data_IF_181009637385
#
_entry.id   IF_181009637385
#
_cell.length_a   1.000
_cell.length_b   1.000
_cell.length_c   1.000
_cell.angle_alpha   90.00
_cell.angle_beta   90.00
_cell.angle_gamma   90.00
#
_symmetry.space_group_name_H-M   'P 1'
#
loop_
_entity.id
_entity.type
_entity.pdbx_description
1 polymer ?
#
# COMPACT_ATOMS: atom_id res chain seq x y z
N UNK A 1 6.20 13.22 28.54
CA UNK A 1 5.93 13.67 26.90
C UNK A 1 7.03 12.22 26.35
N UNK A 2 6.01 11.25 25.11
CA UNK A 2 7.37 10.45 24.67
C UNK A 2 6.94 11.22 23.30
N UNK A 3 8.38 11.07 22.22
CA UNK A 3 9.25 11.73 21.17
C UNK A 3 9.07 10.49 20.67
N UNK A 4 7.92 9.99 18.77
CA UNK A 4 8.50 9.14 17.85
C UNK A 4 8.94 10.15 16.75
N UNK A 5 9.78 9.55 16.76
CA UNK A 5 10.84 9.30 15.30
C UNK A 5 10.58 8.79 14.37
N UNK A 6 9.98 8.99 13.22
CA UNK A 6 9.56 7.68 11.87
C UNK A 6 10.38 9.31 10.78
N UNK A 7 11.11 7.81 9.99
CA UNK A 7 11.85 7.99 8.89
C UNK A 7 11.28 7.01 7.69
N UNK A 8 10.47 8.25 7.19
CA UNK A 8 9.83 7.43 5.46
C UNK A 8 11.45 7.05 4.92
N UNK A 9 11.54 5.68 4.91
CA UNK A 9 12.44 5.33 3.70
C UNK A 9 12.13 3.84 2.82
N UNK A 10 10.70 3.67 2.95
CA UNK A 10 10.37 2.44 2.22
C UNK A 10 10.93 0.82 2.81
N UNK A 11 9.35 0.45 2.80
CA UNK A 11 9.33 -1.46 3.65
C UNK A 11 10.39 -1.76 3.81
N UNK A 12 11.27 -1.95 2.36
CA UNK A 12 12.58 -2.88 2.43
C UNK A 12 14.05 -2.27 3.27
N UNK A 13 13.75 -1.04 3.53
CA UNK A 13 14.37 -0.88 4.25
C UNK A 13 14.44 -0.66 5.91
N UNK A 14 12.72 -0.19 6.15
CA UNK A 14 12.45 -0.67 7.62
C UNK A 14 12.77 -2.11 8.14
N UNK A 15 12.14 -3.20 7.60
CA UNK A 15 12.30 -4.42 7.84
C UNK A 15 13.98 -4.88 8.13
N UNK A 16 14.88 -4.33 7.32
CA UNK A 16 16.51 -4.55 7.60
C UNK A 16 16.78 -3.82 8.89
N UNK A 17 16.27 -2.87 8.93
CA UNK A 17 16.91 -1.88 10.27
C UNK A 17 16.10 -2.87 11.61
N UNK A 18 14.80 -3.04 11.35
CA UNK A 18 14.61 -4.21 12.73
C UNK A 18 14.86 -5.27 12.51
N UNK A 19 15.36 -6.06 11.53
CA UNK A 19 16.28 -7.47 11.81
C UNK A 19 17.46 -7.07 12.07
N UNK A 20 17.85 -5.83 12.16
CA UNK A 20 19.90 -5.94 12.47
C UNK A 20 19.17 -5.28 13.55
N UNK A 21 18.44 -4.60 14.16
CA UNK A 21 18.25 -4.54 15.70
C UNK A 21 18.89 -2.76 15.84
N UNK A 22 18.59 -2.19 15.10
CA UNK A 22 19.15 -0.92 14.80
C UNK A 22 17.60 0.52 15.69
N UNK A 23 16.74 0.11 14.76
CA UNK A 23 15.86 0.90 15.56
C UNK A 23 14.52 0.30 16.38
N UNK A 24 14.34 0.84 17.05
CA UNK A 24 12.77 0.37 17.64
C UNK A 24 11.41 -0.13 17.00
N UNK A 25 11.24 -0.21 16.16
CA UNK A 25 10.67 -0.36 14.80
C UNK A 25 10.69 -0.28 13.79
N UNK A 26 9.79 -0.39 13.09
CA UNK A 26 9.82 -0.81 11.32
C UNK A 26 8.78 -0.61 11.09
N UNK A 27 8.11 0.41 9.86
CA UNK A 27 7.00 0.35 9.04
C UNK A 27 7.28 -0.46 7.73
N UNK A 28 6.00 -1.45 7.28
CA UNK A 28 6.26 -2.28 6.32
C UNK A 28 4.15 -2.16 5.35
N UNK A 29 4.42 -2.28 4.62
CA UNK A 29 2.89 -2.49 3.27
C UNK A 29 3.09 -3.93 3.32
N UNK A 30 3.99 -4.72 3.86
CA UNK A 30 3.94 -5.99 3.31
C UNK A 30 4.66 -6.92 4.60
N UNK A 31 4.09 -8.26 5.01
CA UNK A 31 4.48 -8.55 6.35
C UNK A 31 6.05 -9.16 6.13
N UNK A 32 6.93 -9.11 6.89
CA UNK A 32 8.33 -9.77 6.90
C UNK A 32 8.11 -11.16 6.58
N UNK A 33 9.11 -11.81 5.46
CA UNK A 33 8.84 -13.12 5.15
C UNK A 33 9.37 -14.31 6.61
N UNK A 34 8.98 -15.31 6.62
CA UNK A 34 9.72 -16.17 7.75
C UNK A 34 11.13 -15.89 8.00
N UNK A 35 11.75 -16.25 7.27
CA UNK A 35 12.95 -15.98 7.00
C UNK A 35 14.03 -14.42 7.49
N UNK A 36 13.31 -13.46 7.45
CA UNK A 36 13.14 -12.35 8.04
C UNK A 36 12.92 -11.81 9.41
N UNK A 37 12.12 -12.92 9.94
CA UNK A 37 11.53 -13.00 11.06
C UNK A 37 12.61 -14.07 12.20
N UNK A 38 12.94 -14.97 11.38
CA UNK A 38 14.01 -15.51 12.03
C UNK A 38 15.52 -15.21 12.34
N UNK A 39 15.75 -14.40 11.48
CA UNK A 39 16.98 -13.41 11.53
C UNK A 39 16.64 -12.17 12.54
N UNK A 40 15.57 -11.90 13.03
CA UNK A 40 15.29 -10.83 13.87
C UNK A 40 16.25 -10.80 15.13
N UNK A 41 17.25 -9.79 15.54
CA UNK A 41 18.32 -10.52 16.79
C UNK A 41 17.04 -10.24 17.68
N UNK A 42 15.80 -9.56 17.99
CA UNK A 42 15.05 -9.04 18.91
C UNK A 42 13.82 -9.81 18.98
N UNK A 43 13.56 -10.71 17.93
CA UNK A 43 12.60 -10.92 17.85
C UNK A 43 11.86 -10.12 16.45
N UNK A 44 10.61 -10.02 16.14
CA UNK A 44 9.88 -8.66 15.91
C UNK A 44 8.36 -9.81 15.32
N UNK A 45 7.63 -8.55 15.94
CA UNK A 45 5.70 -8.63 15.64
C UNK A 45 5.70 -8.13 14.11
N UNK A 46 4.71 -8.13 14.16
CA UNK A 46 3.59 -7.52 12.81
C UNK A 46 2.12 -7.17 13.30
N UNK A 47 2.09 -6.20 13.33
CA UNK A 47 1.01 -5.24 14.18
C UNK A 47 0.21 -4.68 12.47
N UNK A 48 -0.90 -4.78 12.26
CA UNK A 48 -1.17 -4.28 10.97
C UNK A 48 -2.12 -2.84 12.23
N UNK A 49 -1.61 -1.80 11.56
CA UNK A 49 -2.24 -0.54 12.19
C UNK A 49 -3.19 0.22 11.61
N UNK A 50 -2.57 -0.07 9.78
CA UNK A 50 -4.33 0.63 9.17
C UNK A 50 -4.28 -0.37 8.23
N UNK A 51 -5.04 0.01 7.09
CA UNK A 51 -5.00 -0.22 5.31
C UNK A 51 -5.22 1.00 4.68
N UNK A 52 -4.68 0.69 3.46
CA UNK A 52 -4.96 1.63 1.89
C UNK A 52 -4.83 1.12 1.06
N UNK A 53 -4.77 1.86 -0.29
CA UNK A 53 -4.83 1.30 -1.51
C UNK A 53 -3.87 1.71 -2.14
N UNK A 54 -3.48 1.09 -3.04
CA UNK A 54 -2.04 1.72 -4.39
C UNK A 54 -2.89 1.58 -5.62
N UNK A 55 -3.16 3.03 -5.68
CA UNK A 55 -3.73 4.11 -6.76
C UNK A 55 -2.81 3.68 -8.15
N UNK A 56 -3.46 3.62 -8.96
CA UNK A 56 -3.07 4.02 -10.52
C UNK A 56 -3.37 5.49 -10.85
N UNK A 57 -1.99 6.23 -10.84
CA UNK A 57 -2.45 7.94 -10.88
C UNK A 57 -1.78 7.95 -12.32
N UNK A 58 -2.32 9.19 -12.75
CA UNK A 58 -1.62 9.71 -13.98
C UNK A 58 -1.84 11.35 -14.29
N UNK A 59 -1.41 12.00 -15.65
CA UNK A 59 -1.00 13.26 -15.34
C UNK A 59 -1.48 13.88 -16.81
N UNK A 60 -3.03 13.69 -16.95
CA UNK A 60 -3.73 13.98 -18.12
C UNK A 60 -4.98 15.20 -17.47
N UNK A 61 -4.24 16.54 -17.83
CA UNK A 61 -5.00 17.69 -16.71
C UNK A 61 -6.25 17.64 -17.65
N UNK A 62 -6.43 17.81 -18.77
CA UNK A 62 -7.75 17.94 -19.16
C UNK A 62 -8.69 16.31 -19.93
N UNK A 63 -8.79 15.64 -19.44
CA UNK A 63 -9.09 14.22 -19.18
C UNK A 63 -10.20 14.28 -18.03
N UNK A 64 -11.58 14.20 -18.96
CA UNK A 64 -12.84 14.38 -18.63
C UNK A 64 -13.36 13.36 -19.26
N UNK A 65 -14.38 12.05 -19.14
CA UNK A 65 -14.16 11.44 -17.74
C UNK A 65 -13.29 11.11 -16.99
N UNK A 66 -13.04 10.57 -16.11
CA UNK A 66 -11.85 9.82 -15.08
C UNK A 66 -11.55 8.83 -15.98
N UNK A 67 -10.42 8.33 -16.38
CA UNK A 67 -9.83 7.10 -16.92
C UNK A 67 -10.50 5.71 -16.06
N UNK A 68 -10.54 5.04 -16.94
CA UNK A 68 -10.83 3.87 -16.31
C UNK A 68 -9.69 2.66 -17.33
N UNK A 69 -9.68 1.74 -16.36
CA UNK A 69 -8.57 0.83 -16.89
C UNK A 69 -8.97 -0.87 -16.79
N UNK A 70 -8.92 -1.31 -17.47
CA UNK A 70 -9.30 -2.87 -17.15
C UNK A 70 -8.33 -3.62 -16.75
N UNK A 71 -8.27 -4.73 -16.34
CA UNK A 71 -7.28 -5.68 -15.77
C UNK A 71 -6.15 -6.11 -16.96
N UNK A 72 -6.43 -6.11 -18.04
CA UNK A 72 -5.62 -6.39 -18.82
C UNK A 72 -5.05 -4.88 -19.67
N UNK A 73 -5.97 -3.81 -20.04
CA UNK A 73 -5.10 -2.57 -19.95
C UNK A 73 -4.14 -1.91 -18.94
N UNK A 74 -4.41 -1.73 -17.52
CA UNK A 74 -3.18 -1.70 -16.90
C UNK A 74 -2.03 -2.56 -17.16
N UNK A 75 -2.03 -3.67 -17.01
CA UNK A 75 -1.16 -4.48 -16.86
C UNK A 75 -0.58 -4.20 -18.08
N UNK A 76 -1.07 -4.07 -19.33
CA UNK A 76 -0.40 -3.86 -20.59
C UNK A 76 0.24 -2.55 -20.76
N UNK A 77 0.08 -1.85 -19.99
CA UNK A 77 0.64 0.01 -19.66
C UNK A 77 1.97 -0.55 -18.94
N UNK A 78 1.73 -1.05 -17.85
CA UNK A 78 2.76 -1.67 -16.71
C UNK A 78 3.88 -2.72 -17.70
N UNK A 79 3.69 -3.16 -18.23
CA UNK A 79 4.34 -4.47 -19.17
C UNK A 79 5.35 -3.60 -20.37
N UNK A 80 4.46 -2.45 -20.51
CA UNK A 80 5.26 -1.58 -21.82
C UNK A 80 4.70 -1.70 -23.21
N UNK A 81 3.80 -2.99 -23.47
CA UNK A 81 3.03 -2.86 -24.19
C UNK A 81 1.77 -1.98 -24.87
N UNK A 82 1.22 -1.06 -24.56
CA UNK A 82 0.49 -0.35 -24.43
C UNK A 82 1.62 1.12 -24.09
N UNK A 83 1.98 2.02 -25.35
CA UNK A 83 2.89 3.18 -24.81
C UNK A 83 2.77 4.62 -25.38
N UNK A 84 1.39 4.70 -25.88
CA UNK A 84 0.71 5.90 -25.71
C UNK A 84 -1.18 6.15 -25.55
N UNK A 85 -1.46 7.09 -24.92
CA UNK A 85 -2.40 7.40 -24.37
C UNK A 85 -3.74 7.28 -25.77
N UNK A 86 -3.49 7.30 -26.81
CA UNK A 86 -5.02 6.93 -27.74
C UNK A 86 -4.31 5.49 -28.34
N UNK A 87 -3.56 4.49 -27.52
CA UNK A 87 -3.92 3.32 -27.59
C UNK A 87 -5.46 2.80 -27.71
N UNK A 88 -5.94 1.88 -28.84
CA UNK A 88 -7.44 1.72 -29.37
C UNK A 88 -7.95 0.85 -28.15
N UNK A 89 -7.37 -0.07 -26.79
CA UNK A 89 -7.38 -0.48 -26.07
C UNK A 89 -7.61 0.21 -24.77
N UNK A 90 -6.91 1.57 -24.26
CA UNK A 90 -7.30 2.71 -23.68
C UNK A 90 -8.54 3.42 -24.04
N UNK A 91 -8.86 3.64 -25.47
CA UNK A 91 -9.91 4.13 -25.75
C UNK A 91 -11.34 2.55 -25.55
N UNK A 92 -10.97 1.80 -25.99
CA UNK A 92 -12.22 0.82 -25.56
C UNK A 92 -12.75 0.65 -24.10
N UNK A 93 -11.80 1.44 -23.29
CA UNK A 93 -12.27 1.41 -21.76
C UNK A 93 -13.09 2.64 -21.51
N UNK A 94 -12.93 3.53 -22.30
CA UNK A 94 -13.44 4.79 -22.42
C UNK A 94 -13.83 5.82 -23.45
N UNK A 95 -15.01 5.47 -24.26
CA UNK A 95 -15.18 5.66 -25.58
C UNK A 95 -16.24 6.64 -25.44
N UNK A 96 -16.19 7.64 -24.43
CA UNK A 96 -16.63 9.02 -24.08
C UNK A 96 -15.72 9.86 -24.04
N UNK A 97 -14.45 9.48 -23.68
CA UNK A 97 -13.04 10.58 -23.61
C UNK A 97 -12.17 10.30 -24.94
N UNK A 98 -11.75 11.84 -24.81
CA UNK A 98 -10.68 12.09 -25.82
C UNK A 98 -9.23 12.12 -25.10
N UNK A 99 -8.49 11.51 -26.15
CA UNK A 99 -6.85 11.31 -25.44
C UNK A 99 -6.20 11.89 -25.89
N UNK A 100 -4.91 12.64 -25.64
CA UNK A 100 -4.21 13.17 -26.01
C UNK A 100 -3.38 12.56 -26.76
N UNK A 101 -2.64 12.76 -28.13
CA UNK A 101 -1.90 12.19 -28.64
C UNK A 101 0.17 11.64 -27.70
N UNK A 102 0.15 11.51 -26.44
CA UNK A 102 0.95 11.42 -25.83
C UNK A 102 1.50 10.55 -26.00
N UNK A 103 3.26 10.07 -25.35
CA UNK A 103 3.37 8.89 -24.82
C UNK A 103 3.16 8.73 -23.65
N UNK A 104 2.92 7.44 -22.82
CA UNK A 104 3.14 7.41 -21.33
C UNK A 104 4.31 6.99 -21.20
N UNK A 105 4.52 7.48 -19.86
CA UNK A 105 5.65 7.71 -19.68
C UNK A 105 5.51 6.88 -17.96
N UNK A 106 5.90 5.73 -17.92
CA UNK A 106 5.16 4.70 -16.34
C UNK A 106 6.45 5.37 -15.43
N UNK A 107 6.20 6.16 -14.23
CA UNK A 107 6.79 6.45 -13.41
C UNK A 107 6.79 5.24 -11.88
N UNK A 108 7.98 4.40 -11.88
CA UNK A 108 7.87 3.30 -10.66
C UNK A 108 9.09 3.42 -9.45
N UNK A 109 8.64 3.25 -8.41
CA UNK A 109 9.85 3.24 -7.19
C UNK A 109 11.22 2.94 -7.50
N UNK A 110 12.09 3.36 -7.49
CA UNK A 110 13.38 2.95 -7.69
C UNK A 110 14.09 2.32 -6.33
N UNK A 111 13.55 2.45 -5.10
CA UNK A 111 14.02 2.18 -3.86
C UNK A 111 13.17 0.92 -3.38
N UNK A 112 13.54 -0.06 -2.62
CA UNK A 112 12.62 -1.10 -2.04
C UNK A 112 11.33 -0.99 -1.24
N UNK A 113 10.21 -0.75 -1.97
CA UNK A 113 8.90 -0.04 -1.64
C UNK A 113 8.19 -1.23 -1.40
N UNK A 114 6.92 -1.02 -0.34
CA UNK A 114 5.85 -1.77 -0.02
C UNK A 114 5.03 -2.02 -0.83
N UNK A 115 4.42 -0.67 -1.33
CA UNK A 115 3.32 -0.72 -2.70
C UNK A 115 3.92 -1.21 -3.75
N UNK A 116 5.14 -0.81 -4.03
CA UNK A 116 5.86 -1.99 -5.13
C UNK A 116 5.17 -3.63 -5.29
N UNK A 117 5.51 -4.05 -3.84
CA UNK A 117 5.00 -4.99 -3.45
C UNK A 117 3.81 -5.95 -3.52
N UNK A 118 3.06 -4.91 -3.17
CA UNK A 118 1.50 -4.95 -3.32
C UNK A 118 1.03 -4.75 -5.02
N UNK A 119 1.53 -3.70 -5.63
CA UNK A 119 1.19 -3.62 -6.88
C UNK A 119 1.39 -5.20 -7.47
N UNK A 120 2.89 -5.48 -7.99
CA UNK A 120 3.20 -6.48 -8.27
C UNK A 120 2.85 -7.87 -8.23
N UNK A 121 2.22 -8.50 -6.77
CA UNK A 121 1.33 -9.15 -5.99
C UNK A 121 0.01 -9.08 -6.73
N UNK A 122 -0.61 -7.88 -7.08
CA UNK A 122 -1.90 -7.74 -7.48
C UNK A 122 -1.35 -8.51 -8.98
N UNK A 123 -0.59 -8.00 -9.90
CA UNK A 123 -0.42 -7.64 -11.33
C UNK A 123 -0.27 -9.01 -11.44
N UNK A 124 0.69 -10.30 -10.91
CA UNK A 124 0.93 -11.68 -10.57
C UNK A 124 -0.03 -12.57 -10.62
N UNK A 125 -0.90 -12.09 -9.68
CA UNK A 125 -2.53 -12.72 -9.74
C UNK A 125 -3.25 -12.77 -10.61
N UNK A 126 -3.54 -11.58 -11.52
CA UNK A 126 -4.37 -11.29 -12.54
C UNK A 126 -3.59 -11.55 -14.34
N UNK A 127 -2.66 -11.51 -14.11
CA UNK A 127 -1.71 -11.73 -15.24
C UNK A 127 -0.25 -12.96 -15.72
N UNK A 128 -0.49 -14.42 -15.95
CA UNK A 128 0.46 -15.08 -16.29
C UNK A 128 1.43 -14.48 -16.74
N UNK A 129 1.42 -13.34 -17.83
CA UNK A 129 2.70 -13.05 -18.41
C UNK A 129 3.32 -12.00 -17.22
N UNK A 130 2.81 -11.59 -16.67
CA UNK A 130 3.28 -10.75 -15.59
C UNK A 130 4.03 -11.57 -14.74
N UNK A 131 3.44 -12.63 -13.76
CA UNK A 131 4.16 -13.40 -12.84
C UNK A 131 5.42 -14.06 -13.71
N UNK A 132 5.28 -14.42 -15.10
CA UNK A 132 6.74 -15.20 -15.45
C UNK A 132 7.64 -14.38 -15.69
N UNK A 133 7.16 -12.99 -16.46
CA UNK A 133 8.05 -12.19 -17.05
C UNK A 133 8.95 -11.05 -15.91
N UNK A 134 7.89 -10.55 -14.88
CA UNK A 134 8.47 -9.78 -14.20
C UNK A 134 8.23 -10.47 -12.60
N UNK A 135 6.99 -11.06 -12.26
CA UNK A 135 7.23 -11.66 -10.43
C UNK A 135 6.29 -10.47 -9.59
N UNK A 136 6.94 -10.89 -8.39
CA UNK A 136 6.62 -9.87 -7.25
C UNK A 136 8.04 -9.61 -6.31
N UNK A 137 7.47 -8.48 -6.07
CA UNK A 137 9.07 -7.82 -5.14
C UNK A 137 9.22 -6.69 -4.87
N UNK A 138 9.57 -6.27 -3.77
CA UNK A 138 9.82 -4.84 -3.04
C UNK A 138 10.39 -4.18 -4.34
N UNK A 139 11.28 -4.70 -5.07
CA UNK A 139 12.18 -4.43 -6.56
C UNK A 139 11.69 -5.40 -7.05
N UNK A 140 11.46 -4.91 -8.39
CA UNK A 140 11.07 -5.17 -9.78
C UNK A 140 12.02 -5.29 -11.32
N UNK A 141 12.63 -5.73 -11.92
CA UNK A 141 12.91 -5.57 -13.03
C UNK A 141 12.15 -4.83 -14.39
N UNK A 142 11.80 -3.79 -14.10
CA UNK A 142 10.57 -3.12 -15.00
C UNK A 142 10.80 -3.34 -16.17
N UNK A 143 9.98 -3.32 -17.01
CA UNK A 143 10.66 -3.69 -18.57
C UNK A 143 11.13 -2.17 -19.44
N UNK A 144 11.99 -2.71 -20.65
CA UNK A 144 12.82 -1.95 -21.54
C UNK A 144 12.04 -1.29 -22.43
N UNK A 145 11.24 -1.48 -22.76
CA UNK A 145 10.31 -1.49 -24.08
C UNK A 145 8.97 -0.66 -23.14
N UNK A 146 9.11 1.15 -23.89
CA UNK A 146 8.21 2.12 -23.27
C UNK A 146 9.49 3.10 -22.35
N UNK A 147 8.70 3.59 -21.58
CA UNK A 147 9.90 4.85 -20.89
C UNK A 147 9.43 4.83 -19.95
N UNK A 148 10.12 3.84 -18.77
CA UNK A 148 10.22 4.04 -17.49
C UNK A 148 11.35 4.81 -16.58
N UNK A 149 10.81 5.46 -15.63
CA UNK A 149 11.55 6.23 -14.72
C UNK A 149 11.17 6.22 -13.29
N UNK A 150 12.35 5.73 -12.68
CA UNK A 150 12.63 5.05 -11.36
C UNK A 150 12.87 6.79 -10.57
N UNK A 151 11.97 6.53 -9.86
CA UNK A 151 11.63 7.93 -8.52
C UNK A 151 11.94 7.14 -6.92
N UNK A 152 12.26 7.83 -6.22
CA UNK A 152 12.49 7.15 -4.98
C UNK A 152 11.00 7.78 -3.93
N UNK A 153 10.95 6.85 -2.91
CA UNK A 153 9.41 7.11 -2.05
C UNK A 153 8.19 7.69 -3.06
N UNK A 154 7.12 7.58 -1.83
CA UNK A 154 5.70 8.60 -2.66
C UNK A 154 6.02 9.68 -3.23
N UNK A 155 6.95 10.63 -2.12
CA UNK A 155 6.99 11.93 -2.88
C UNK A 155 7.78 12.48 -4.43
N UNK A 156 8.60 11.42 -4.23
CA UNK A 156 9.23 11.72 -5.72
C UNK A 156 8.22 10.94 -6.77
N UNK A 157 7.60 9.70 -6.55
CA UNK A 157 6.55 9.29 -7.43
C UNK A 157 5.78 10.80 -7.26
N UNK A 158 4.89 10.99 -6.68
CA UNK A 158 3.97 12.21 -6.94
C UNK A 158 4.57 13.83 -7.75
N UNK A 159 5.66 14.26 -7.09
CA UNK A 159 6.50 15.37 -8.07
C UNK A 159 6.98 15.00 -9.36
N UNK A 160 7.39 13.41 -9.61
CA UNK A 160 7.72 13.26 -11.13
C UNK A 160 6.43 13.31 -11.76
N UNK A 161 4.97 12.97 -11.18
CA UNK A 161 3.54 12.50 -11.99
C UNK A 161 2.91 14.07 -12.42
N UNK A 162 3.11 14.67 -11.35
CA UNK A 162 2.33 15.76 -11.59
C UNK A 162 3.34 16.79 -12.88
N UNK A 163 4.82 16.38 -12.76
CA UNK A 163 5.73 17.11 -13.73
C UNK A 163 5.54 16.70 -14.87
N UNK A 164 5.25 15.66 -15.35
CA UNK A 164 5.97 15.20 -16.64
C UNK A 164 4.05 14.72 -17.56
N UNK A 165 3.69 15.20 -18.35
CA UNK A 165 2.49 15.23 -19.27
C UNK A 165 2.50 13.76 -19.73
N UNK A 166 1.18 13.15 -19.40
CA UNK A 166 1.29 11.72 -19.94
C UNK A 166 1.40 11.13 -18.87
N UNK A 167 2.71 11.02 -17.85
CA UNK A 167 2.78 10.19 -17.08
C UNK A 167 1.86 9.58 -16.46
N UNK A 168 2.38 8.20 -16.14
CA UNK A 168 1.81 7.19 -15.42
C UNK A 168 1.88 6.20 -14.24
N UNK A 169 1.84 5.95 -13.21
CA UNK A 169 2.34 5.31 -12.38
C UNK A 169 1.43 4.89 -10.86
N UNK A 170 2.02 4.71 -9.74
CA UNK A 170 1.31 4.04 -8.89
C UNK A 170 2.03 4.68 -7.88
N UNK A 171 0.96 5.39 -6.58
CA UNK A 171 0.93 6.02 -5.60
C UNK A 171 0.12 5.30 -4.36
N UNK A 172 0.59 5.14 -3.16
CA UNK A 172 -0.52 5.25 -2.03
C UNK A 172 -1.47 6.34 -2.36
N UNK A 173 -2.75 5.80 -2.37
CA UNK A 173 -4.12 6.57 -2.20
C UNK A 173 -3.96 7.72 -1.20
N UNK A 174 -3.43 7.80 -0.42
CA UNK A 174 -3.62 9.34 0.50
C UNK A 174 -2.51 10.14 -0.17
N UNK A 175 -1.37 9.89 -0.87
CA UNK A 175 -0.79 11.07 -1.73
C UNK A 175 -1.08 11.52 -2.47
N UNK A 176 -2.51 10.39 -3.57
CA UNK A 176 -2.50 10.86 -4.68
C UNK A 176 -3.84 11.68 -4.40
N UNK A 177 -4.16 11.29 -3.37
CA UNK A 177 -5.32 12.15 -3.12
C UNK A 177 -5.04 14.10 -1.93
N UNK A 178 -3.80 13.86 -1.46
CA UNK A 178 -3.79 14.98 -0.53
C UNK A 178 -2.77 15.89 -2.02
N UNK A 179 -2.72 15.37 -3.02
CA UNK A 179 -2.15 16.37 -3.81
C UNK A 179 -2.66 16.27 -5.25
N UNK A 180 -4.00 16.18 -5.07
CA UNK A 180 -5.04 16.18 -6.43
C UNK A 180 -4.55 15.06 -7.55
N UNK A 181 -4.02 14.49 -7.37
CA UNK A 181 -3.49 13.72 -8.09
C UNK A 181 -4.09 13.01 -9.04
N UNK A 182 -4.45 12.76 -10.58
CA UNK A 182 -5.35 11.96 -11.00
C UNK A 182 -5.32 10.63 -11.25
N UNK A 183 -6.72 9.69 -10.92
CA UNK A 183 -6.41 8.62 -10.27
C UNK A 183 -7.42 7.48 -11.45
N UNK A 184 -6.86 6.45 -11.84
CA UNK A 184 -8.35 5.74 -12.48
C UNK A 184 -9.03 4.74 -11.70
N UNK A 185 -9.99 4.71 -12.36
CA UNK A 185 -10.98 3.84 -11.77
C UNK A 185 -10.68 2.08 -12.80
N UNK A 186 -10.34 1.03 -11.48
CA UNK A 186 -10.00 0.07 -12.12
C UNK A 186 -11.15 -0.80 -12.34
N UNK A 187 -10.83 -1.88 -12.79
CA UNK A 187 -11.74 -2.83 -12.78
C UNK A 187 -10.94 -4.25 -11.77
N UNK A 188 -12.10 -4.76 -11.35
CA UNK A 188 -11.71 -5.57 -10.10
C UNK A 188 -12.20 -6.48 -10.68
N UNK A 189 -12.00 -7.72 -9.41
CA UNK A 189 -12.62 -9.17 -10.19
C UNK A 189 -14.29 -9.60 -10.52
N UNK A 190 -14.66 -8.58 -9.80
CA UNK A 190 -16.20 -8.50 -10.69
C UNK A 190 -16.51 -8.22 -11.67
N UNK A 191 -15.68 -7.53 -12.61
CA UNK A 191 -15.87 -6.98 -13.71
C UNK A 191 -16.68 -5.23 -13.42
N UNK A 192 -16.07 -5.29 -12.56
CA UNK A 192 -16.54 -3.72 -11.93
C UNK A 192 -15.62 -2.24 -11.80
N UNK A 193 -15.87 -1.53 -13.16
CA UNK A 193 -14.57 -0.12 -12.49
C UNK A 193 -14.59 0.23 -10.88
N UNK A 194 -13.80 0.14 -10.19
CA UNK A 194 -13.99 1.04 -9.14
C UNK A 194 -12.92 2.32 -8.74
N UNK A 195 -14.03 3.01 -8.17
CA UNK A 195 -12.60 4.06 -8.01
C UNK A 195 -12.40 3.97 -6.53
N UNK A 196 -10.76 4.37 -6.78
CA UNK A 196 -10.14 4.44 -5.31
C UNK A 196 -10.78 5.75 -3.98
N UNK A 197 -11.19 4.87 -3.20
CA UNK A 197 -11.49 5.60 -1.83
C UNK A 197 -11.53 4.77 -0.89
N UNK A 198 -11.54 5.63 0.61
CA UNK A 198 -11.40 4.54 1.47
C UNK A 198 -12.13 3.53 1.86
N UNK A 199 -14.28 3.99 1.28
CA UNK A 199 -14.73 2.94 1.47
C UNK A 199 -14.35 1.63 0.33
N UNK A 200 -13.61 2.01 -0.68
CA UNK A 200 -13.91 1.21 -1.69
C UNK A 200 -12.46 0.13 -1.17
N UNK A 201 -11.36 0.50 -0.08
CA UNK A 201 -10.37 0.24 -0.42
C UNK A 201 -10.87 -0.95 1.49
N UNK A 202 -11.63 -0.39 2.05
CA UNK A 202 -12.36 -1.24 3.41
C UNK A 202 -13.20 -2.39 3.12
N UNK A 203 -14.03 -2.09 1.64
CA UNK A 203 -15.20 -3.46 1.06
C UNK A 203 -13.98 -4.36 0.75
N UNK A 204 -12.85 -3.95 0.19
CA UNK A 204 -11.98 -5.12 -0.35
C UNK A 204 -11.21 -5.96 0.82
N UNK A 205 -10.78 -5.19 2.40
CA UNK A 205 -10.53 -5.97 3.22
C UNK A 205 -11.55 -6.49 4.40
N UNK A 206 -12.78 -6.17 4.16
CA UNK A 206 -13.59 -6.92 5.00
C UNK A 206 -13.76 -8.25 4.79
N UNK A 207 -13.77 -8.69 3.73
CA UNK A 207 -13.81 -10.09 3.30
C UNK A 207 -12.87 -11.53 3.69
N UNK A 208 -11.91 -10.75 4.43
CA UNK A 208 -10.65 -12.14 4.01
C UNK A 208 -10.21 -12.06 6.40
N UNK A 209 -10.10 -13.55 6.71
CA UNK A 209 -10.01 -13.67 8.42
C UNK A 209 -8.56 -13.32 8.39
N UNK A 210 -8.06 -12.31 9.35
CA UNK A 210 -6.89 -12.35 10.08
C UNK A 210 -6.27 -13.46 10.34
N UNK A 211 -5.00 -14.25 10.02
CA UNK A 211 -4.27 -15.08 10.82
C UNK A 211 -3.72 -14.82 11.73
N UNK A 212 -3.45 -15.82 12.72
CA UNK A 212 -2.42 -15.39 13.88
C UNK A 212 -1.45 -14.77 14.08
N UNK A 213 -0.50 -14.40 12.90
CA UNK A 213 0.36 -14.12 12.55
C UNK A 213 0.73 -12.95 11.96
N UNK A 214 -0.94 -12.22 12.03
CA UNK A 214 -1.37 -10.78 10.98
C UNK A 214 -0.48 -10.94 9.78
N UNK A 215 0.03 -12.05 8.98
CA UNK A 215 0.06 -12.15 7.70
C UNK A 215 -1.10 -12.25 6.82
N UNK A 216 -1.96 -10.96 6.65
CA UNK A 216 -2.40 -10.88 5.24
C UNK A 216 -2.36 -10.18 3.81
N UNK A 217 -2.49 -10.92 3.01
CA UNK A 217 -2.57 -10.31 1.45
C UNK A 217 -3.42 -10.79 1.05
N UNK A 218 -3.87 -9.32 0.52
CA UNK A 218 -5.23 -9.62 -0.58
C UNK A 218 -5.08 -9.34 -1.83
N UNK A 219 -3.94 -10.33 -2.74
CA UNK A 219 -3.85 -10.10 -4.35
C UNK A 219 -4.93 -9.58 -5.07
N UNK A 220 -6.49 -10.05 -4.68
CA UNK A 220 -7.32 -9.75 -5.49
C UNK A 220 -8.91 -10.29 -5.13
N UNK A 221 -8.66 -8.49 -3.94
CA UNK A 221 -10.38 -8.68 -3.46
C UNK A 221 -11.47 -9.02 -4.47
N UNK A 222 -12.24 -10.01 -3.44
CA UNK A 222 -13.26 -10.40 -4.45
C UNK A 222 -14.46 -9.53 -3.92
N UNK A 223 -15.55 -9.30 -3.94
CA UNK A 223 -17.13 -8.48 -3.88
C UNK A 223 -17.02 -7.20 -4.97
N UNK A 224 -18.27 -6.75 -5.63
CA UNK A 224 -18.75 -6.43 -5.94
C UNK A 224 -17.90 -4.73 -6.30
N UNK A 225 -17.78 -4.18 -4.82
CA UNK A 225 -17.60 -2.98 -4.69
C UNK A 225 -16.01 -2.80 -4.82
N UNK A 226 -15.02 -3.86 -4.25
CA UNK A 226 -13.99 -3.85 -3.97
C UNK A 226 -13.10 -3.34 -4.56
N UNK A 227 -11.88 -2.44 -4.25
CA UNK A 227 -10.76 -1.84 -5.27
C UNK A 227 -9.86 -2.74 -5.27
N UNK A 228 -9.37 -2.61 -6.35
CA UNK A 228 -8.04 -4.30 -6.51
C UNK A 228 -6.96 -4.12 -6.12
N UNK A 229 -6.59 -3.22 -5.49
CA UNK A 229 -4.89 -3.27 -5.05
C UNK A 229 -5.27 -2.21 -3.53
N UNK A 230 -5.28 -3.39 -2.66
CA UNK A 230 -5.07 -2.83 -1.26
C UNK A 230 -4.01 -3.75 -0.61
N UNK A 231 -4.03 -3.31 0.87
CA UNK A 231 -3.32 -3.57 1.97
C UNK A 231 -3.41 -3.54 3.38
N UNK A 232 -3.00 -4.28 4.07
CA UNK A 232 -2.49 -3.55 5.24
C UNK A 232 -1.27 -2.70 5.17
N UNK A 233 -0.99 -2.40 6.91
CA UNK A 233 0.30 -1.37 6.88
C UNK A 233 0.32 -2.18 8.14
N UNK A 234 1.56 -2.09 8.32
CA UNK A 234 1.92 -3.28 9.72
C UNK A 234 3.22 -2.38 10.21
N UNK A 235 3.34 -2.12 11.34
CA UNK A 235 3.99 -1.53 12.38
C UNK A 235 5.01 -2.79 12.92
N UNK A 236 6.48 -2.81 12.70
CA UNK A 236 7.37 -4.25 12.91
C UNK A 236 7.85 -3.63 14.68
N UNK A 237 7.12 -3.68 15.71
CA UNK A 237 8.20 -3.37 16.88
C UNK A 237 9.16 -4.58 17.11
N UNK A 238 10.15 -4.66 17.77
CA UNK A 238 10.35 -5.94 17.80
C UNK A 238 10.08 -6.45 19.14
N UNK A 239 10.47 -7.71 19.25
CA UNK A 239 9.28 -8.43 20.11
C UNK A 239 9.86 -8.27 21.95
N UNK A 240 11.20 -8.16 21.52
CA UNK A 240 12.05 -7.91 22.99
C UNK A 240 12.85 -6.68 23.05
N UNK A 241 12.80 -5.56 24.31
CA UNK A 241 13.48 -4.29 24.14
C UNK A 241 14.52 -4.38 25.52
N UNK A 242 15.53 -4.27 25.41
CA UNK A 242 16.83 -4.09 26.16
C UNK A 242 16.36 -3.45 27.35
N UNK A 243 15.77 -1.89 27.13
CA UNK A 243 15.69 -0.74 27.69
C UNK A 243 14.03 -0.82 27.49
N UNK A 244 13.52 -1.72 29.60
CA UNK A 244 12.17 -1.49 29.63
C UNK A 244 11.06 0.17 29.56
N UNK A 245 12.37 1.18 29.28
CA UNK A 245 11.16 2.17 28.75
C UNK A 245 11.05 2.29 27.89
N UNK A 246 11.46 1.89 26.40
CA UNK A 246 11.29 1.60 25.76
C UNK A 246 10.41 0.30 25.28
N UNK A 247 10.48 -0.49 25.79
CA UNK A 247 9.27 -1.35 26.01
C UNK A 247 7.68 -1.08 26.10
N UNK A 248 7.82 0.08 27.43
CA UNK A 248 6.44 0.42 27.91
C UNK A 248 6.37 1.53 26.89
N UNK A 249 7.14 2.25 26.37
CA UNK A 249 6.87 3.57 25.25
C UNK A 249 6.39 3.00 24.06
N UNK A 250 6.30 1.88 23.36
CA UNK A 250 6.47 0.98 22.39
C UNK A 250 4.69 0.95 22.14
N UNK A 251 4.13 0.62 23.43
CA UNK A 251 2.66 -0.27 23.98
C UNK A 251 1.84 1.33 23.72
N UNK A 252 2.34 2.17 24.86
CA UNK A 252 1.84 3.37 24.75
C UNK A 252 1.43 4.00 23.48
N UNK A 253 2.60 3.87 22.62
CA UNK A 253 2.83 4.09 21.01
C UNK A 253 1.21 3.32 20.05
N UNK A 254 1.56 2.49 20.32
CA UNK A 254 0.63 1.40 19.57
C UNK A 254 -0.91 1.50 20.22
N UNK A 255 -0.80 1.64 21.49
CA UNK A 255 -2.21 2.02 21.91
C UNK A 255 -2.82 3.08 21.52
N UNK A 256 -2.33 4.03 20.82
CA UNK A 256 -2.78 5.78 20.56
C UNK A 256 -3.24 5.35 19.42
N UNK A 257 -2.38 4.39 18.43
CA UNK A 257 -2.55 4.15 16.97
C UNK A 257 -3.60 3.32 17.06
N UNK A 258 -3.91 2.23 18.10
CA UNK A 258 -5.41 1.18 18.18
C UNK A 258 -6.39 2.21 18.57
N UNK A 259 -6.17 3.47 18.99
CA UNK A 259 -7.21 4.19 19.89
C UNK A 259 -7.66 5.66 18.99
N UNK A 260 -6.98 6.77 19.35
CA UNK A 260 -6.94 8.26 18.59
C UNK A 260 -6.81 7.99 17.20
N UNK A 261 -5.47 7.48 16.67
CA UNK A 261 -4.97 7.27 15.52
C UNK A 261 -6.28 6.43 14.54
N UNK A 262 -7.49 5.88 15.05
CA UNK A 262 -8.09 5.01 13.91
C UNK A 262 -9.12 6.18 13.72
N UNK A 263 -9.23 7.11 14.71
CA UNK A 263 -10.04 8.69 14.01
C UNK A 263 -9.59 9.14 12.87
N UNK A 264 -8.01 9.28 13.29
CA UNK A 264 -7.38 10.32 12.30
C UNK A 264 -7.42 9.49 10.70
N UNK A 265 -6.87 8.47 10.72
CA UNK A 265 -6.45 7.37 9.53
C UNK A 265 -7.41 7.89 8.40
N UNK A 266 -9.22 7.82 8.67
CA UNK A 266 -9.94 7.95 7.44
C UNK A 266 -9.20 9.52 6.93
N UNK A 267 -9.21 10.27 7.53
CA UNK A 267 -9.09 11.93 7.44
C UNK A 267 -7.20 12.05 6.54
N UNK A 268 -6.73 11.24 6.72
CA UNK A 268 -5.33 11.15 5.90
C UNK A 268 -5.54 10.04 4.60
N UNK A 269 -6.76 9.61 4.29
CA UNK A 269 -6.65 8.32 3.20
C UNK A 269 -6.29 6.76 3.57
N UNK A 270 -6.35 6.63 4.48
CA UNK A 270 -6.45 5.50 5.33
C UNK A 270 -7.55 4.80 6.01
N UNK A 271 -7.63 3.57 5.86
CA UNK A 271 -9.07 2.62 6.57
C UNK A 271 -8.71 2.30 7.53
N UNK A 272 -9.49 2.40 8.77
CA UNK A 272 -9.34 2.27 9.60
C UNK A 272 -9.46 0.46 10.37
N UNK A 273 -9.17 0.19 11.10
CA UNK A 273 -8.59 -1.08 11.50
C UNK A 273 -10.20 -2.00 11.68
N UNK A 274 -10.58 -2.94 10.98
CA UNK A 274 -11.62 -3.53 11.77
C UNK A 274 -11.96 -3.88 13.22
N UNK A 275 -12.73 -3.79 14.27
CA UNK A 275 -12.84 -3.97 15.73
C UNK A 275 -12.07 -5.66 16.30
N UNK A 276 -12.43 -6.17 15.84
CA UNK A 276 -11.83 -7.84 15.69
C UNK A 276 -10.38 -7.98 15.33
N UNK A 277 -9.72 -7.19 14.82
CA UNK A 277 -8.65 -6.85 14.15
C UNK A 277 -7.77 -6.11 15.43
N UNK A 278 -8.34 -4.62 15.67
CA UNK A 278 -8.08 -3.99 16.66
C UNK A 278 -7.69 -4.57 17.86
N UNK A 279 -8.84 -5.38 18.45
CA UNK A 279 -8.53 -6.19 19.87
C UNK A 279 -7.16 -7.18 19.54
N UNK A 280 -7.13 -8.37 18.51
CA UNK A 280 -6.08 -8.86 18.18
C UNK A 280 -4.61 -8.32 18.16
N UNK A 281 -4.77 -7.25 17.49
CA UNK A 281 -3.41 -6.41 17.68
C UNK A 281 -2.82 -6.10 19.17
N UNK A 282 -4.04 -5.16 19.77
CA UNK A 282 -3.76 -4.99 21.25
C UNK A 282 -3.48 -5.93 22.05
N UNK A 283 -4.18 -7.23 22.37
CA UNK A 283 -3.34 -8.37 23.14
C UNK A 283 -2.46 -8.85 22.52
N UNK A 284 -1.67 -8.85 21.28
CA UNK A 284 -0.43 -9.26 20.77
C UNK A 284 0.50 -8.17 21.73
N UNK A 285 0.18 -7.07 21.28
CA UNK A 285 1.07 -6.39 21.44
C UNK A 285 1.77 -6.01 23.20
N UNK A 286 0.38 -6.50 23.96
CA UNK A 286 0.20 -6.53 25.21
C UNK A 286 1.97 -7.28 25.67
N UNK A 287 2.03 -8.34 25.20
CA UNK A 287 3.49 -8.39 25.58
C UNK A 287 4.93 -8.10 25.30
N UNK A 288 4.75 -7.01 25.12
CA UNK A 288 6.15 -6.06 24.49
C UNK A 288 6.27 -5.34 26.17
N UNK A 289 5.42 -5.55 26.65
CA UNK A 289 6.30 -4.51 28.54
C UNK A 289 5.65 -5.23 29.33
N UNK A 290 6.16 -5.69 30.56
CA UNK A 290 5.35 -5.98 31.80
C UNK A 290 4.98 -4.86 32.54
N UNK A 291 5.26 -3.53 32.29
CA UNK A 291 4.71 -3.03 33.32
C UNK A 291 3.29 -1.56 32.46
N UNK A 292 2.75 -1.97 31.66
CA UNK A 292 2.24 -1.80 30.88
C UNK A 292 0.80 -2.45 30.23
N UNK A 293 -0.49 -2.12 30.29
CA UNK A 293 -1.44 -2.75 29.92
C UNK A 293 -2.68 -2.20 28.73
N UNK A 294 -2.70 -2.31 27.45
CA UNK A 294 -3.05 -1.57 26.62
C UNK A 294 -4.45 -1.82 27.04
N UNK A 295 -5.20 -0.35 26.82
CA UNK A 295 -6.65 0.02 26.77
C UNK A 295 -7.29 -0.08 25.29
N UNK A 296 -8.32 -0.80 24.94
CA UNK A 296 -8.67 -0.05 23.76
C UNK A 296 -10.16 0.40 24.33
N UNK A 297 -10.23 2.25 23.60
CA UNK A 297 -11.16 2.65 23.21
C UNK A 297 -12.34 2.09 22.22
N UNK A 298 -14.08 1.83 22.89
CA UNK A 298 -14.95 1.33 21.83
C UNK A 298 -14.81 2.40 20.50
N UNK A 299 -15.09 1.79 19.86
CA UNK A 299 -15.35 2.41 18.21
C UNK A 299 -16.06 3.33 18.18
N UNK A 300 -16.33 4.75 18.39
CA UNK A 300 -18.22 5.22 18.25
C UNK A 300 -18.16 4.84 16.68
N UNK A 301 -19.50 4.32 16.50
CA UNK A 301 -20.48 4.19 15.20
C UNK A 301 -20.40 5.62 14.03
N UNK A 302 -20.10 4.98 12.53
CA UNK A 302 -19.61 5.88 11.96
C UNK A 302 -21.03 6.52 11.76
#
# INVERSE_FOLDING_TARGET
ELKINYQSMGSGAGVKQVVRGVVDFGGSDIGMTPEEIDEAKHGAMMLPMTAGAVVLAYNLPDLDPPLRLRRQTYTDILLGKITRWRAPEIAADNPDANFPDLPITVVHRADGSGATAVLTAHLAAISPEWDRRIGVGKNVDWPRTGRFVGTKGNDGMTNQIMLVAGAFGYLDYSFAANNEVGMAMLENRAGNFIRPTNTSAEASLGTADMPDDFRLFITDPEGADSYPVVTYTWLLPLQTYKDPLKAKAMEIFIEYGLNEGQDVAPRLGYAPLPQAVRERVAAAADQISPDYELTLRPREAP
#
